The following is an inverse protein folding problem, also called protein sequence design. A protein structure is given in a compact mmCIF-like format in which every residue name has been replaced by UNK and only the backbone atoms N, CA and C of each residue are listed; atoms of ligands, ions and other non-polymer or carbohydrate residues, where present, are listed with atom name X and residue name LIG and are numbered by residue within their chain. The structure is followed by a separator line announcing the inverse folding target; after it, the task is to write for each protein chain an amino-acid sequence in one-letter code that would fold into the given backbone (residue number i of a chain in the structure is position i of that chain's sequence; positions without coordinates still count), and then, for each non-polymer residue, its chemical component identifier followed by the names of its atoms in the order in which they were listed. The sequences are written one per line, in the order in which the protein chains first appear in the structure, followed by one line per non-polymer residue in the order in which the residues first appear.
data_IF_203344104818
#
_entry.id   IF_203344104818
#
_cell.length_a   1.000
_cell.length_b   1.000
_cell.length_c   1.000
_cell.angle_alpha   90.00
_cell.angle_beta   90.00
_cell.angle_gamma   90.00
#
_symmetry.space_group_name_H-M   'P 1'
#
loop_
_entity.id
_entity.type
_entity.pdbx_description
1 polymer ?
#
# COMPACT_ATOMS: atom_id res chain seq x y z
N UNK A 1 -25.71 9.13 52.36
CA UNK A 1 -24.89 9.68 51.90
C UNK A 1 -23.62 8.74 52.00
N UNK A 2 -23.36 8.36 52.78
CA UNK A 2 -21.91 7.44 53.24
C UNK A 2 -22.04 6.01 51.96
N UNK A 3 -22.97 5.91 52.37
CA UNK A 3 -22.88 4.09 51.86
C UNK A 3 -23.04 4.65 49.93
N UNK A 4 -23.93 5.73 49.56
CA UNK A 4 -23.70 6.39 48.20
C UNK A 4 -22.48 6.27 47.57
N UNK A 5 -21.36 6.90 48.21
CA UNK A 5 -20.05 7.28 47.97
C UNK A 5 -19.26 6.03 47.96
N UNK A 6 -19.65 4.90 49.23
CA UNK A 6 -18.59 3.23 48.93
C UNK A 6 -19.22 2.81 47.65
N UNK A 7 -20.63 2.64 46.88
CA UNK A 7 -21.24 2.15 46.01
C UNK A 7 -20.56 2.51 45.19
N UNK A 8 -20.40 4.02 44.59
CA UNK A 8 -20.10 5.09 44.10
C UNK A 8 -18.15 4.44 43.67
N UNK A 9 -17.77 4.48 44.56
CA UNK A 9 -16.05 4.39 44.31
C UNK A 9 -15.86 2.90 44.05
N UNK A 10 -16.52 1.75 44.22
CA UNK A 10 -16.60 0.24 44.48
C UNK A 10 -16.98 1.03 42.93
N UNK A 11 -17.87 0.96 42.39
CA UNK A 11 -18.04 1.21 40.74
C UNK A 11 -16.94 1.64 39.86
N UNK A 12 -16.39 3.13 40.72
CA UNK A 12 -15.50 3.52 39.68
C UNK A 12 -14.20 2.33 40.07
N UNK A 13 -13.60 1.92 41.13
CA UNK A 13 -12.35 0.86 40.51
C UNK A 13 -12.87 -0.51 39.82
N UNK A 14 -13.92 -0.61 39.95
CA UNK A 14 -13.83 -1.76 38.71
C UNK A 14 -14.67 -1.58 37.14
N UNK A 15 -14.71 -0.15 37.04
CA UNK A 15 -14.59 0.54 35.61
C UNK A 15 -13.14 0.41 35.41
N UNK A 16 -12.07 0.98 36.21
CA UNK A 16 -10.77 1.40 36.24
C UNK A 16 -9.84 -0.31 36.00
N UNK A 17 -10.58 -1.30 36.45
CA UNK A 17 -10.35 -2.51 36.31
C UNK A 17 -10.42 -3.23 35.56
N UNK A 18 -11.60 -2.78 34.88
CA UNK A 18 -12.31 -3.67 33.31
C UNK A 18 -11.18 -2.76 32.34
N UNK A 19 -10.77 -1.50 32.42
CA UNK A 19 -10.23 -0.76 31.47
C UNK A 19 -8.95 -1.59 31.57
N UNK A 20 -8.53 -1.47 32.29
CA UNK A 20 -7.05 -1.83 32.54
C UNK A 20 -6.90 -3.23 31.99
N UNK A 21 -7.62 -4.18 32.58
CA UNK A 21 -7.75 -5.81 31.57
C UNK A 21 -7.81 -5.76 29.70
N UNK A 22 -8.94 -4.53 30.01
CA UNK A 22 -9.01 -4.53 28.38
C UNK A 22 -7.53 -4.39 27.57
N UNK A 23 -7.15 -3.18 28.08
CA UNK A 23 -5.93 -2.72 27.33
C UNK A 23 -4.94 -3.72 27.68
N UNK A 24 -5.18 -4.36 28.59
CA UNK A 24 -3.40 -5.34 28.60
C UNK A 24 -3.76 -6.57 27.55
N UNK A 25 -5.15 -6.78 27.37
CA UNK A 25 -5.81 -8.20 26.32
C UNK A 25 -5.64 -7.35 24.99
N UNK A 26 -5.86 -5.80 24.77
CA UNK A 26 -5.29 -5.54 23.56
C UNK A 26 -3.99 -5.31 23.35
N UNK A 27 -3.41 -5.30 24.47
CA UNK A 27 -1.92 -5.34 24.15
C UNK A 27 -1.17 -6.62 23.76
N UNK A 28 -1.77 -7.84 24.51
CA UNK A 28 -1.13 -9.10 24.38
C UNK A 28 -1.89 -10.02 23.04
N UNK A 29 -3.42 -9.60 23.04
CA UNK A 29 -3.59 -10.43 22.14
C UNK A 29 -4.65 -9.53 20.85
N UNK A 30 -4.14 -8.47 20.39
CA UNK A 30 -5.03 -7.46 19.64
C UNK A 30 -5.55 -7.81 18.62
N UNK A 31 -6.89 -7.92 18.20
CA UNK A 31 -7.96 -7.95 17.17
C UNK A 31 -6.90 -8.07 15.74
N UNK A 32 -6.94 -8.81 14.99
CA UNK A 32 -6.53 -8.32 13.94
C UNK A 32 -6.89 -7.54 12.97
N UNK A 33 -7.79 -6.59 13.08
CA UNK A 33 -8.38 -5.82 12.31
C UNK A 33 -7.70 -4.25 12.68
N UNK A 34 -7.08 -4.38 14.22
CA UNK A 34 -5.80 -3.32 14.53
C UNK A 34 -4.79 -3.54 13.95
N UNK A 35 -4.32 -4.68 13.98
CA UNK A 35 -3.08 -4.87 13.16
C UNK A 35 -3.05 -4.60 11.38
N UNK A 36 -3.91 -4.77 11.00
CA UNK A 36 -4.29 -4.57 9.18
C UNK A 36 -4.33 -3.19 9.33
N UNK A 37 -4.99 -1.90 10.39
CA UNK A 37 -4.86 -0.90 10.61
C UNK A 37 -3.62 -0.04 10.74
N UNK A 38 -2.67 -1.20 11.68
CA UNK A 38 -1.62 -0.47 12.03
C UNK A 38 -0.60 -1.30 10.66
N UNK A 39 -0.84 -1.93 10.03
CA UNK A 39 0.08 -2.49 9.01
C UNK A 39 -0.24 -1.92 7.58
N UNK A 40 -1.53 -0.95 7.24
CA UNK A 40 -1.82 -0.26 6.50
C UNK A 40 -1.04 1.25 6.72
N UNK A 41 -1.00 1.56 8.03
CA UNK A 41 -0.85 2.65 8.76
C UNK A 41 0.71 2.81 8.57
N UNK A 42 1.87 1.81 8.63
CA UNK A 42 3.22 1.77 8.84
C UNK A 42 3.35 1.46 7.10
N UNK A 43 2.73 0.87 6.57
CA UNK A 43 3.52 0.95 4.97
C UNK A 43 2.87 1.70 4.06
N UNK A 44 1.73 2.67 4.41
CA UNK A 44 1.64 3.96 3.44
C UNK A 44 2.59 5.31 4.20
N UNK A 45 2.89 5.11 5.30
CA UNK A 45 3.82 6.54 5.71
C UNK A 45 5.13 5.83 5.45
N UNK A 46 5.74 5.23 5.47
CA UNK A 46 6.96 4.32 5.01
C UNK A 46 7.15 4.65 3.51
N UNK A 47 6.02 4.32 3.01
CA UNK A 47 6.27 4.46 0.96
C UNK A 47 6.85 6.14 1.16
N UNK A 48 5.25 7.00 1.62
CA UNK A 48 5.68 8.24 0.92
C UNK A 48 6.96 8.54 1.69
N UNK A 49 7.09 8.78 3.09
CA UNK A 49 8.41 9.26 3.45
C UNK A 49 9.83 8.96 2.99
N UNK A 50 9.80 7.40 2.55
CA UNK A 50 11.33 7.23 2.05
C UNK A 50 11.38 7.30 0.39
N UNK A 51 10.39 6.76 -0.31
CA UNK A 51 10.31 7.04 -1.37
C UNK A 51 9.90 8.70 -2.01
N UNK A 52 8.91 8.83 -1.68
CA UNK A 52 7.92 10.32 -2.04
C UNK A 52 9.14 11.44 -1.26
N UNK A 53 9.32 11.37 -0.02
CA UNK A 53 10.09 12.63 0.88
C UNK A 53 8.88 13.54 1.31
N UNK A 54 7.43 12.46 1.39
CA UNK A 54 6.26 13.78 2.07
C UNK A 54 6.63 13.23 3.68
N UNK A 55 6.01 14.98 4.07
CA UNK A 55 6.11 14.57 5.91
C UNK A 55 5.29 13.55 6.37
N UNK A 56 5.31 12.81 7.20
CA UNK A 56 4.90 11.30 7.79
C UNK A 56 3.33 11.96 8.55
N UNK A 57 3.13 13.17 9.02
CA UNK A 57 2.33 13.70 9.97
C UNK A 57 1.15 13.95 8.83
N UNK A 58 1.41 15.00 7.72
CA UNK A 58 0.96 14.78 6.78
C UNK A 58 -0.07 13.64 5.71
N UNK A 59 0.96 12.76 5.86
CA UNK A 59 0.50 11.03 5.13
C UNK A 59 -0.08 10.57 6.01
N UNK A 60 -0.04 10.50 7.41
CA UNK A 60 -0.88 9.63 8.24
C UNK A 60 -2.78 10.58 7.94
N UNK A 61 -2.29 12.03 7.97
CA UNK A 61 -3.78 12.64 8.32
C UNK A 61 -4.58 12.54 6.79
N UNK A 62 -3.70 12.41 5.72
CA UNK A 62 -4.27 12.84 4.45
C UNK A 62 -4.54 11.36 3.97
N UNK A 63 -3.93 10.33 3.98
CA UNK A 63 -3.74 9.35 3.29
C UNK A 63 -4.26 8.10 4.09
N UNK A 64 -4.05 8.18 5.69
CA UNK A 64 -4.46 6.90 6.29
C UNK A 64 -5.63 7.38 7.08
N UNK A 65 -5.94 8.30 7.36
CA UNK A 65 -6.66 8.60 8.64
C UNK A 65 -8.36 9.33 7.48
N UNK A 66 -8.03 10.11 6.93
CA UNK A 66 -9.07 10.82 5.69
C UNK A 66 -9.95 9.85 5.02
N UNK A 67 -9.23 8.86 3.93
CA UNK A 67 -10.42 8.02 3.59
C UNK A 67 -10.48 6.74 3.91
N UNK A 68 -10.22 6.44 4.83
CA UNK A 68 -10.46 4.95 5.57
C UNK A 68 -11.53 4.74 7.44
N UNK A 69 -11.49 3.48 7.81
CA UNK A 69 -12.52 3.45 8.74
C UNK A 69 -12.02 4.13 10.19
N UNK A 70 -12.70 5.26 10.43
CA UNK A 70 -13.26 5.23 11.78
C UNK A 70 -11.96 5.71 13.12
N UNK A 71 -11.47 4.05 13.01
CA UNK A 71 -10.23 3.68 13.98
C UNK A 71 -9.32 4.05 13.00
N UNK A 72 -8.95 4.38 12.72
CA UNK A 72 -7.37 4.59 11.76
C UNK A 72 -7.61 6.03 12.41
N UNK A 73 -8.18 6.87 12.43
CA UNK A 73 -8.03 8.54 13.13
C UNK A 73 -7.70 8.28 14.77
N UNK A 74 -7.16 6.57 15.60
CA UNK A 74 -6.85 6.58 16.74
C UNK A 74 -5.04 5.84 16.51
N UNK A 75 -5.15 5.83 15.43
CA UNK A 75 -3.09 5.49 14.71
C UNK A 75 -2.32 6.36 14.98
N UNK A 76 -1.54 5.86 15.35
CA UNK A 76 -0.15 6.85 15.60
C UNK A 76 0.70 6.24 15.02
N UNK A 77 1.92 7.05 14.43
CA UNK A 77 3.14 6.35 14.28
C UNK A 77 4.28 7.06 14.17
N UNK A 78 5.55 6.23 14.55
CA UNK A 78 6.93 7.10 14.73
C UNK A 78 7.89 6.28 13.36
N UNK A 79 8.47 7.33 13.48
CA UNK A 79 9.63 7.29 11.76
C UNK A 79 10.94 7.09 12.03
N UNK A 80 11.39 6.27 12.22
CA UNK A 80 12.97 6.19 12.32
C UNK A 80 13.99 6.20 10.67
N UNK A 81 14.28 7.51 10.69
CA UNK A 81 14.82 7.65 9.74
C UNK A 81 16.18 7.26 9.49
N UNK A 82 17.29 7.05 10.68
CA UNK A 82 18.36 5.84 10.76
C UNK A 82 18.21 4.66 10.31
N UNK A 83 17.25 4.08 10.82
CA UNK A 83 17.01 2.60 9.89
C UNK A 83 16.12 2.25 9.31
N UNK A 84 15.05 3.54 8.51
CA UNK A 84 14.27 3.29 7.59
C UNK A 84 13.29 2.56 8.25
N UNK A 85 12.53 2.76 8.89
CA UNK A 85 11.58 2.16 9.70
C UNK A 85 10.42 3.31 9.58
N UNK A 86 9.39 2.35 9.99
CA UNK A 86 8.07 3.22 10.31
C UNK A 86 7.47 2.25 11.22
N UNK A 87 6.68 2.43 12.51
CA UNK A 87 5.90 1.91 13.60
C UNK A 87 4.98 2.34 13.59
N UNK A 88 3.73 1.97 13.32
CA UNK A 88 2.26 2.09 13.78
C UNK A 88 1.21 0.87 14.75
N UNK A 89 0.33 2.45 15.30
CA UNK A 89 -0.09 1.17 16.41
C UNK A 89 -1.63 2.07 16.72
N UNK A 90 -2.54 1.61 17.07
CA UNK A 90 -3.84 1.72 17.94
C UNK A 90 -3.20 2.34 19.18
N UNK A 91 -3.29 4.42 18.93
CA UNK A 91 -2.74 5.10 20.53
C UNK A 91 -1.24 4.84 20.28
N UNK A 92 -0.23 4.56 19.14
CA UNK A 92 0.90 4.11 19.21
C UNK A 92 1.35 3.03 19.60
N UNK A 93 0.47 2.17 20.58
CA UNK A 93 1.39 0.67 21.13
C UNK A 93 0.28 -0.48 21.03
N UNK A 94 -0.71 -0.66 21.12
CA UNK A 94 -1.99 -1.36 20.91
C UNK A 94 -1.73 -2.03 19.17
N UNK A 95 -1.69 -3.43 19.13
CA UNK A 95 -1.66 -3.62 17.80
C UNK A 95 -0.48 -3.66 16.99
N UNK A 96 0.60 -3.15 17.49
CA UNK A 96 2.00 -2.74 16.86
C UNK A 96 2.49 -3.02 15.35
N UNK A 97 2.39 -2.19 14.20
CA UNK A 97 3.05 -3.36 12.67
C UNK A 97 4.33 -2.24 12.65
N UNK A 98 5.08 -2.97 12.16
CA UNK A 98 6.43 -2.13 11.44
C UNK A 98 6.15 -2.49 9.79
N UNK A 99 7.04 -1.74 9.43
CA UNK A 99 7.20 -1.43 7.79
C UNK A 99 8.98 -0.97 7.74
N UNK A 100 9.60 -1.49 6.81
CA UNK A 100 11.00 -1.10 6.39
C UNK A 100 10.83 -0.50 5.17
N UNK A 101 11.76 0.20 4.96
CA UNK A 101 12.13 0.55 3.34
C UNK A 101 13.51 -0.49 2.69
N UNK A 102 13.42 -0.41 2.08
CA UNK A 102 14.45 -1.08 1.06
C UNK A 102 14.43 -0.55 -0.20
N UNK A 103 16.38 -0.92 -0.59
CA UNK A 103 17.14 -0.12 -1.60
C UNK A 103 16.36 -0.17 -2.99
N UNK A 104 15.84 0.22 -3.55
CA UNK A 104 15.47 0.12 -4.86
C UNK A 104 13.50 -1.21 -4.99
N UNK A 105 13.85 -1.41 -3.86
CA UNK A 105 12.17 -1.73 -3.59
C UNK A 105 11.32 -1.45 -2.62
N UNK A 106 11.67 -0.05 -2.39
CA UNK A 106 10.24 0.67 -1.42
C UNK A 106 9.94 0.29 -0.15
N UNK A 107 8.96 0.13 0.87
CA UNK A 107 9.16 -0.57 1.94
C UNK A 107 8.38 -1.48 1.75
N UNK A 108 8.25 -2.62 2.98
CA UNK A 108 7.19 -3.55 3.11
C UNK A 108 6.84 -3.91 4.23
N UNK A 109 6.02 -4.49 4.65
CA UNK A 109 5.09 -4.58 6.15
C UNK A 109 5.92 -5.89 6.83
N UNK A 110 6.22 -6.02 7.89
CA UNK A 110 7.16 -6.89 8.32
C UNK A 110 6.43 -7.53 9.82
N UNK A 111 5.06 -8.15 9.42
CA UNK A 111 4.31 -8.94 10.25
C UNK A 111 4.77 -9.51 10.84
N UNK A 112 6.13 -10.55 10.95
CA UNK A 112 6.66 -11.69 11.38
C UNK A 112 8.12 -10.97 12.51
N UNK A 113 8.13 -9.86 12.22
CA UNK A 113 9.09 -9.12 13.01
C UNK A 113 9.88 -8.88 12.55
N UNK A 114 10.68 -10.04 11.20
CA UNK A 114 12.55 -10.11 10.54
C UNK A 114 12.55 -8.90 9.56
N UNK A 115 12.90 -8.13 10.65
CA UNK A 115 13.39 -6.91 9.65
C UNK A 115 14.61 -6.84 8.72
N UNK A 116 15.85 -8.14 9.44
CA UNK A 116 17.08 -8.16 8.81
C UNK A 116 16.89 -9.08 7.34
N UNK A 117 16.07 -9.85 7.27
CA UNK A 117 15.04 -10.76 6.32
C UNK A 117 14.75 -9.56 5.04
N UNK A 118 13.31 -8.97 5.47
CA UNK A 118 13.14 -7.88 4.70
C UNK A 118 13.80 -7.06 4.06
N UNK A 119 15.12 -6.65 4.55
CA UNK A 119 16.58 -6.01 3.97
C UNK A 119 17.60 -6.68 3.10
N UNK A 120 17.71 -8.02 3.31
CA UNK A 120 18.39 -8.85 2.42
C UNK A 120 18.19 -8.75 1.37
N UNK A 121 16.86 -8.94 0.64
CA UNK A 121 16.36 -8.70 -0.60
C UNK A 121 16.37 -7.24 -0.65
N UNK A 122 17.90 -7.21 -2.13
CA UNK A 122 18.12 -6.04 -2.50
C UNK A 122 17.77 -6.23 -4.14
N UNK A 123 17.29 -5.13 -5.08
CA UNK A 123 17.71 -5.01 -6.72
C UNK A 123 18.32 -4.34 -6.15
N UNK A 124 19.61 -3.84 -7.44
CA UNK A 124 20.01 -2.83 -8.14
C UNK A 124 19.61 -2.84 -8.72
N UNK A 125 18.63 -1.78 -9.28
CA UNK A 125 18.37 -1.30 -10.92
C UNK A 125 19.74 -0.08 -10.81
N UNK A 126 20.60 -0.07 -11.50
CA UNK A 126 21.08 0.87 -12.33
C UNK A 126 20.71 2.04 -12.43
N UNK A 127 21.12 3.61 -11.75
CA UNK A 127 20.62 4.58 -12.20
C UNK A 127 19.99 4.78 -13.93
N UNK A 128 18.74 5.00 -14.49
CA UNK A 128 18.39 5.19 -15.54
C UNK A 128 19.08 6.59 -15.98
N UNK A 129 19.80 6.53 -17.44
CA UNK A 129 20.78 8.01 -17.82
C UNK A 129 19.43 8.90 -18.48
N UNK A 130 18.98 9.72 -17.38
CA UNK A 130 17.54 10.35 -17.89
C UNK A 130 18.75 11.65 -18.43
N UNK A 131 17.74 12.48 -19.77
CA UNK A 131 18.85 13.42 -20.31
C UNK A 131 17.53 14.26 -20.16
N UNK A 132 18.15 15.65 -19.38
CA UNK A 132 17.62 16.39 -18.49
C UNK A 132 16.83 17.14 -19.81
N UNK A 133 17.66 17.78 -20.89
CA UNK A 133 17.30 18.90 -21.79
C UNK A 133 16.63 18.27 -22.86
N UNK A 134 16.30 17.07 -23.01
CA UNK A 134 15.50 16.39 -23.79
C UNK A 134 13.56 16.21 -23.80
N UNK A 135 13.09 16.36 -24.69
CA UNK A 135 12.08 16.41 -24.71
C UNK A 135 11.20 15.27 -24.20
N UNK A 136 10.44 15.01 -23.16
CA UNK A 136 9.82 13.81 -22.73
C UNK A 136 9.27 13.12 -23.98
N UNK A 137 9.06 11.58 -24.46
CA UNK A 137 9.52 10.77 -22.85
C UNK A 137 11.15 10.43 -22.91
N UNK A 138 11.90 10.50 -23.98
CA UNK A 138 13.11 10.63 -24.21
C UNK A 138 14.07 11.60 -23.60
N UNK A 139 13.74 12.61 -22.52
CA UNK A 139 14.06 12.99 -21.34
C UNK A 139 13.15 13.24 -20.34
N UNK A 140 13.70 14.73 -19.72
CA UNK A 140 12.57 15.49 -18.45
C UNK A 140 11.83 16.88 -19.08
N UNK A 141 12.38 17.27 -20.37
CA UNK A 141 11.55 18.75 -20.43
C UNK A 141 10.37 18.48 -20.80
N UNK A 142 9.73 19.10 -20.99
CA UNK A 142 7.91 19.85 -20.70
C UNK A 142 7.63 20.41 -21.65
N UNK A 143 7.43 20.79 -22.90
CA UNK A 143 7.15 21.83 -23.57
C UNK A 143 5.69 21.57 -23.56
N UNK A 144 5.23 22.08 -22.98
CA UNK A 144 3.60 21.93 -22.88
C UNK A 144 2.70 23.10 -23.94
N UNK A 145 1.72 22.34 -24.34
CA UNK A 145 0.87 23.20 -25.09
C UNK A 145 0.29 24.92 -24.54
N UNK A 146 0.33 25.85 -25.23
CA UNK A 146 0.30 27.25 -25.46
C UNK A 146 -1.35 27.07 -25.57
N UNK A 147 -2.22 25.85 -25.43
CA UNK A 147 -3.76 25.74 -25.97
C UNK A 147 -4.10 26.14 -24.31
N UNK A 148 -5.01 27.50 -24.86
CA UNK A 148 -6.03 28.13 -23.52
C UNK A 148 -7.37 27.08 -23.02
N UNK A 149 -7.60 26.35 -23.97
CA UNK A 149 -9.24 25.62 -23.49
C UNK A 149 -8.47 24.13 -23.22
N UNK A 150 -7.43 23.63 -23.37
CA UNK A 150 -6.94 22.53 -22.49
C UNK A 150 -6.31 22.80 -21.48
N UNK A 151 -5.82 24.30 -20.78
CA UNK A 151 -4.74 24.87 -19.68
C UNK A 151 -6.64 24.90 -19.05
N UNK A 152 -7.29 25.42 -19.11
CA UNK A 152 -8.71 25.76 -18.97
C UNK A 152 -9.20 24.72 -18.23
N UNK A 153 -9.26 22.89 -18.77
CA UNK A 153 -10.10 22.27 -18.60
C UNK A 153 -9.22 21.57 -17.33
N UNK A 154 -7.75 21.48 -17.31
CA UNK A 154 -6.95 20.96 -16.47
C UNK A 154 -6.93 22.02 -15.02
N UNK A 155 -7.05 22.82 -15.29
CA UNK A 155 -7.11 23.68 -14.36
C UNK A 155 -8.65 23.52 -13.52
N UNK A 156 -9.77 23.31 -13.96
CA UNK A 156 -10.76 23.23 -13.54
C UNK A 156 -10.75 22.13 -12.74
N UNK A 157 -10.99 22.42 -10.94
CA UNK A 157 -11.16 22.19 -9.96
C UNK A 157 -11.87 21.21 -9.97
N UNK A 158 -13.58 21.30 -10.50
CA UNK A 158 -14.78 20.40 -10.52
C UNK A 158 -14.02 19.57 -11.04
N UNK A 159 -13.59 19.43 -12.20
CA UNK A 159 -12.96 18.16 -13.53
C UNK A 159 -12.05 17.84 -12.29
N UNK A 160 -11.17 18.59 -11.72
CA UNK A 160 -9.92 17.79 -11.31
C UNK A 160 -10.52 16.69 -10.35
N UNK A 161 -11.16 17.25 -9.30
CA UNK A 161 -11.65 16.19 -8.25
C UNK A 161 -10.84 16.24 -6.92
N UNK A 162 -11.92 15.96 -5.91
CA UNK A 162 -11.75 16.33 -4.75
C UNK A 162 -10.40 15.52 -4.39
N UNK A 163 -8.80 15.86 -3.24
CA UNK A 163 -7.65 15.38 -3.56
C UNK A 163 -6.91 14.62 -4.58
N UNK A 164 -7.77 15.46 -6.08
CA UNK A 164 -6.45 15.59 -7.17
C UNK A 164 -4.78 15.75 -6.88
N UNK A 165 -4.12 14.53 -6.81
CA UNK A 165 -2.23 14.82 -6.94
C UNK A 165 -1.48 15.19 -7.98
N UNK A 166 -1.64 14.57 -9.52
CA UNK A 166 -1.46 14.87 -10.48
C UNK A 166 -2.71 14.65 -11.67
N UNK A 167 -2.56 15.61 -12.77
CA UNK A 167 -2.87 15.17 -13.99
C UNK A 167 -2.34 15.44 -14.99
N UNK A 168 -1.72 14.30 -15.76
CA UNK A 168 -1.23 14.82 -17.18
C UNK A 168 -1.41 14.25 -17.99
N UNK A 169 -1.89 14.93 -19.62
CA UNK A 169 -2.40 15.04 -20.45
C UNK A 169 -1.35 14.75 -21.52
N UNK A 170 -0.94 13.49 -22.62
CA UNK A 170 0.02 12.98 -23.56
C UNK A 170 -0.92 13.11 -24.55
N UNK A 171 -0.31 13.75 -25.86
CA UNK A 171 -0.65 13.81 -27.66
C UNK A 171 0.15 14.00 -28.06
N UNK A 172 0.29 12.99 -29.02
CA UNK A 172 1.12 12.73 -30.18
C UNK A 172 2.36 12.44 -29.36
N UNK A 173 2.97 11.58 -28.30
CA UNK A 173 4.25 11.25 -27.53
C UNK A 173 4.66 12.78 -26.90
N UNK A 174 3.66 13.91 -26.54
CA UNK A 174 4.67 14.97 -25.62
C UNK A 174 3.29 15.28 -24.83
N UNK A 175 3.37 15.74 -23.80
CA UNK A 175 2.93 15.96 -22.71
C UNK A 175 2.61 17.31 -23.38
N UNK A 176 0.98 17.83 -23.60
CA UNK A 176 0.78 18.86 -23.58
C UNK A 176 -0.29 19.53 -22.50
N UNK A 177 -0.10 19.50 -21.46
CA UNK A 177 -0.73 19.82 -20.37
C UNK A 177 -0.75 18.67 -19.02
N UNK A 178 -0.23 19.65 -18.19
CA UNK A 178 0.13 18.86 -16.28
C UNK A 178 0.05 19.79 -15.41
N UNK A 179 -0.80 19.19 -14.46
CA UNK A 179 -1.27 20.10 -12.82
C UNK A 179 -1.03 19.09 -11.92
N UNK A 180 -0.26 19.60 -10.83
CA UNK A 180 -0.29 19.11 -9.79
C UNK A 180 -0.66 19.41 -8.61
N UNK A 181 -1.66 18.78 -7.72
CA UNK A 181 -2.18 19.07 -6.37
C UNK A 181 -0.84 20.08 -5.35
N UNK A 182 -1.66 20.42 -4.29
CA UNK A 182 -0.15 21.07 -3.62
C UNK A 182 0.39 19.98 -2.26
N UNK A 183 1.81 20.49 -2.96
CA UNK A 183 2.43 19.48 -2.43
C UNK A 183 3.28 18.35 -3.42
N UNK A 184 2.88 18.70 -4.53
CA UNK A 184 3.19 17.59 -5.22
C UNK A 184 3.92 17.78 -6.32
N UNK A 185 4.58 16.91 -6.98
CA UNK A 185 5.61 17.56 -9.01
C UNK A 185 5.40 16.64 -9.48
N UNK A 186 5.34 16.84 -10.73
CA UNK A 186 6.71 16.18 -11.86
C UNK A 186 7.41 14.78 -10.96
N UNK A 187 7.53 15.06 -10.12
CA UNK A 187 9.36 14.20 -8.73
C UNK A 187 8.32 13.58 -8.34
N UNK A 188 6.95 13.30 -7.43
CA UNK A 188 6.74 13.09 -6.37
C UNK A 188 5.93 11.63 -7.22
N UNK A 189 6.83 10.90 -6.63
CA UNK A 189 6.20 9.03 -6.44
C UNK A 189 4.52 9.21 -5.98
N UNK A 190 4.06 8.35 -6.68
CA UNK A 190 2.26 8.06 -6.70
C UNK A 190 2.24 7.23 -6.66
N UNK A 191 1.75 6.43 -4.90
CA UNK A 191 1.09 4.86 -4.84
C UNK A 191 0.29 4.19 -6.30
N UNK A 192 1.12 3.61 -6.98
CA UNK A 192 0.43 3.12 -8.14
C UNK A 192 -1.04 2.49 -7.89
N UNK A 193 -1.47 1.83 -6.86
CA UNK A 193 -2.55 0.70 -6.35
C UNK A 193 -2.38 -0.60 -7.54
N UNK A 194 -3.50 -0.50 -7.91
CA UNK A 194 -4.19 -1.45 -9.39
C UNK A 194 -3.99 -1.28 -10.41
N UNK A 195 -3.38 -0.36 -10.09
CA UNK A 195 -2.44 0.75 -12.09
C UNK A 195 -0.99 -0.21 -12.24
N UNK A 196 -0.59 -0.84 -10.86
CA UNK A 196 0.59 -1.83 -11.27
C UNK A 196 0.46 -2.83 -11.53
N UNK A 197 -0.73 -3.10 -11.41
CA UNK A 197 -1.21 -4.90 -12.28
C UNK A 197 -0.36 -4.62 -13.95
N UNK A 198 -1.05 -3.52 -14.39
CA UNK A 198 -0.55 -3.32 -15.56
C UNK A 198 1.09 -3.09 -16.34
N UNK A 199 1.51 -2.93 -15.03
CA UNK A 199 3.19 -3.00 -15.14
C UNK A 199 3.62 -4.28 -15.42
N UNK A 200 3.32 -5.02 -14.01
CA UNK A 200 3.63 -6.21 -14.16
C UNK A 200 3.01 -7.16 -15.66
N UNK A 201 1.50 -7.27 -15.98
CA UNK A 201 1.09 -7.44 -16.97
C UNK A 201 1.71 -7.19 -18.37
N UNK A 202 2.71 -5.86 -18.85
CA UNK A 202 3.53 -5.42 -19.70
C UNK A 202 5.16 -6.38 -19.16
N UNK A 203 5.57 -6.35 -18.30
CA UNK A 203 6.84 -7.36 -18.08
C UNK A 203 6.23 -8.71 -18.15
N UNK A 204 5.33 -9.07 -18.04
CA UNK A 204 5.00 -10.59 -18.66
C UNK A 204 4.79 -10.99 -20.33
N UNK A 205 4.33 -9.45 -20.79
CA UNK A 205 4.23 -9.73 -22.02
C UNK A 205 5.95 -9.37 -23.03
N UNK A 206 6.45 -8.96 -22.17
CA UNK A 206 7.66 -9.26 -22.72
C UNK A 206 8.46 -10.46 -22.76
N UNK A 207 8.31 -10.95 -21.76
CA UNK A 207 9.05 -12.26 -21.28
C UNK A 207 8.04 -13.35 -22.19
N UNK A 208 6.95 -13.26 -22.32
CA UNK A 208 6.37 -13.94 -23.52
C UNK A 208 6.44 -13.76 -25.14
N UNK A 209 7.32 -12.42 -25.31
CA UNK A 209 7.71 -11.72 -26.60
C UNK A 209 8.79 -12.79 -26.84
N UNK A 210 9.73 -12.13 -25.82
CA UNK A 210 11.19 -13.64 -25.62
C UNK A 210 11.19 -15.04 -25.96
N UNK A 211 10.05 -15.59 -25.40
CA UNK A 211 9.87 -17.02 -25.73
C UNK A 211 10.49 -17.33 -24.41
N UNK A 212 10.18 -16.49 -23.56
CA UNK A 212 10.92 -17.23 -21.99
C UNK A 212 9.46 -17.55 -21.15
N UNK A 213 8.87 -17.24 -21.64
CA UNK A 213 7.09 -17.83 -20.82
C UNK A 213 6.37 -17.51 -22.34
N UNK A 214 5.24 -18.85 -21.97
CA UNK A 214 3.16 -18.62 -22.67
C UNK A 214 2.50 -18.97 -21.96
N UNK A 215 1.48 -17.48 -22.56
CA UNK A 215 0.05 -17.32 -22.11
C UNK A 215 -0.18 -18.46 -22.00
N UNK A 216 -0.58 -20.08 -22.90
CA UNK A 216 -0.77 -21.35 -22.28
C UNK A 216 -0.31 -21.90 -21.23
N UNK A 217 0.93 -21.73 -20.67
CA UNK A 217 1.34 -22.41 -19.58
C UNK A 217 0.27 -22.65 -18.34
N UNK A 218 0.51 -23.84 -17.67
CA UNK A 218 -0.13 -24.58 -16.67
C UNK A 218 0.83 -25.52 -16.35
N UNK A 219 0.33 -25.62 -14.50
CA UNK A 219 1.01 -26.28 -13.86
C UNK A 219 2.01 -25.36 -13.19
N UNK A 220 1.64 -23.93 -13.17
CA UNK A 220 2.43 -22.57 -13.15
C UNK A 220 3.10 -22.80 -11.53
N UNK A 221 2.82 -23.97 -10.37
CA UNK A 221 3.37 -24.10 -9.10
C UNK A 221 3.75 -24.99 -9.13
N UNK A 222 4.19 -25.66 -7.97
CA UNK A 222 4.20 -27.21 -7.88
C UNK A 222 3.10 -27.69 -7.31
N UNK A 223 3.11 -27.25 -6.10
CA UNK A 223 1.71 -27.71 -5.64
C UNK A 223 0.53 -27.33 -6.00
N UNK A 224 0.80 -26.83 -7.03
CA UNK A 224 -0.59 -26.66 -7.69
C UNK A 224 -1.15 -28.26 -8.49
N UNK A 225 0.10 -28.70 -9.02
CA UNK A 225 0.56 -29.88 -9.81
C UNK A 225 -0.42 -31.25 -9.01
N UNK A 226 -0.52 -31.42 -7.78
CA UNK A 226 -1.48 -32.28 -7.39
C UNK A 226 -3.19 -32.29 -7.59
N UNK A 227 -3.67 -30.75 -8.24
CA UNK A 227 -4.94 -30.94 -7.56
C UNK A 227 -5.51 -29.88 -8.48
N UNK A 228 -6.60 -30.02 -8.89
CA UNK A 228 -7.47 -28.81 -9.73
C UNK A 228 -6.96 -27.44 -10.48
N UNK A 229 -6.08 -26.98 -9.72
CA UNK A 229 -5.49 -25.49 -9.65
C UNK A 229 -4.10 -25.56 -10.89
N UNK A 230 -4.06 -27.11 -11.31
CA UNK A 230 -3.17 -27.19 -12.50
C UNK A 230 -3.36 -26.73 -13.67
N UNK A 231 -4.70 -26.93 -13.95
CA UNK A 231 -5.42 -26.18 -15.20
C UNK A 231 -5.27 -24.96 -15.35
N UNK A 232 -5.36 -23.86 -14.65
CA UNK A 232 -4.75 -22.51 -14.27
C UNK A 232 -3.70 -22.15 -15.19
N UNK A 233 -4.15 -21.50 -16.10
CA UNK A 233 -2.97 -20.80 -17.12
C UNK A 233 -2.52 -19.42 -16.69
N UNK A 234 -1.46 -19.65 -17.39
CA UNK A 234 -0.63 -17.67 -16.98
C UNK A 234 -1.92 -16.66 -17.98
N UNK A 235 -2.62 -16.99 -18.58
CA UNK A 235 -3.22 -16.13 -19.14
C UNK A 235 -4.70 -16.21 -18.51
N UNK A 236 -5.28 -17.36 -17.52
CA UNK A 236 -6.34 -17.19 -16.88
C UNK A 236 -6.02 -16.49 -15.09
N UNK A 237 -4.33 -15.90 -14.92
CA UNK A 237 -3.95 -15.36 -13.66
C UNK A 237 -4.40 -13.67 -14.53
N UNK A 238 -3.43 -13.05 -15.60
CA UNK A 238 -3.58 -12.63 -16.21
C UNK A 238 -4.64 -11.48 -16.32
N UNK A 239 -6.21 -11.98 -16.87
CA UNK A 239 -7.53 -11.85 -16.91
C UNK A 239 -7.80 -12.31 -16.13
N UNK A 240 -7.32 -12.07 -14.31
CA UNK A 240 -8.89 -12.52 -13.58
C UNK A 240 -9.32 -13.60 -13.43
N UNK A 241 -8.88 -14.66 -13.88
CA UNK A 241 -10.31 -15.59 -14.06
C UNK A 241 -9.57 -16.96 -13.77
N UNK A 242 -8.60 -16.74 -12.27
CA UNK A 242 -8.08 -18.26 -12.04
C UNK A 242 -9.69 -18.84 -11.82
N UNK A 243 -10.04 -18.51 -10.66
CA UNK A 243 -11.08 -18.92 -9.96
C UNK A 243 -11.06 -19.81 -8.74
N UNK A 244 -9.73 -19.28 -8.34
CA UNK A 244 -9.00 -18.92 -6.65
C UNK A 244 -10.16 -18.00 -5.93
N UNK A 245 -10.32 -19.17 -4.85
CA UNK A 245 -11.54 -18.11 -3.98
C UNK A 245 -10.47 -17.09 -3.21
N UNK A 246 -10.84 -15.72 -3.09
CA UNK A 246 -10.29 -14.88 -2.61
C UNK A 246 -11.72 -13.12 -2.12
N UNK A 247 -11.67 -13.03 -0.96
CA UNK A 247 -12.67 -12.28 -0.45
C UNK A 247 -11.35 -10.42 -0.66
N UNK A 248 -12.34 -9.95 -1.53
CA UNK A 248 -11.05 -8.66 -1.68
C UNK A 248 -12.29 -7.32 -0.89
N UNK A 249 -12.83 -7.87 0.06
CA UNK A 249 -13.63 -6.88 0.92
C UNK A 249 -12.49 -5.99 1.45
N UNK A 250 -12.53 -4.68 1.76
CA UNK A 250 -11.59 -3.95 2.04
C UNK A 250 -12.00 -3.60 3.31
N UNK A 251 -13.31 -3.86 4.02
CA UNK A 251 -14.00 -3.26 4.41
C UNK A 251 -13.94 -4.09 6.09
N UNK A 252 -13.03 -4.90 6.44
CA UNK A 252 -12.64 -6.09 7.70
C UNK A 252 -11.61 -6.79 7.02
N UNK A 253 -11.19 -7.91 7.92
CA UNK A 253 -10.19 -8.64 8.01
C UNK A 253 -10.54 -9.88 6.88
N UNK A 254 -10.31 -9.18 5.58
CA UNK A 254 -10.46 -10.04 4.21
C UNK A 254 -9.42 -10.41 3.99
N UNK A 255 -9.46 -11.89 3.26
CA UNK A 255 -7.77 -12.05 2.56
C UNK A 255 -7.20 -11.22 1.87
N UNK A 256 -7.37 -9.76 1.00
CA UNK A 256 -6.88 -9.03 0.65
C UNK A 256 -5.79 -8.04 1.92
N UNK A 257 -6.49 -7.92 2.71
CA UNK A 257 -6.41 -7.10 3.95
C UNK A 257 -5.40 -7.96 4.65
N UNK A 258 -5.87 -9.05 5.55
CA UNK A 258 -4.37 -10.13 5.66
C UNK A 258 -3.46 -10.43 4.84
N UNK A 259 -3.46 -10.60 3.69
CA UNK A 259 -2.25 -10.88 2.57
C UNK A 259 -1.75 -9.55 3.19
N UNK A 260 -1.82 -8.41 2.29
CA UNK A 260 -1.15 -6.82 3.07
C UNK A 260 -0.31 -6.67 3.97
N UNK A 261 -1.18 -7.11 5.16
CA UNK A 261 -0.72 -6.67 6.16
C UNK A 261 -0.40 -7.56 7.14
N UNK A 262 -0.48 -8.71 7.58
CA UNK A 262 -0.50 -10.01 8.06
C UNK A 262 0.29 -10.91 7.72
N UNK A 263 0.47 -11.19 6.39
CA UNK A 263 0.86 -12.63 5.86
C UNK A 263 2.50 -11.49 5.22
N UNK A 264 3.66 -12.71 6.02
CA UNK A 264 5.24 -12.10 5.45
C UNK A 264 5.37 -12.70 3.94
N UNK A 265 4.28 -13.77 3.43
CA UNK A 265 4.24 -13.93 2.03
C UNK A 265 2.97 -13.54 1.19
N UNK A 266 3.10 -12.91 0.47
CA UNK A 266 1.85 -12.69 0.15
C UNK A 266 1.54 -13.63 -1.24
N UNK A 267 2.71 -14.06 -1.72
CA UNK A 267 2.67 -14.35 -2.97
C UNK A 267 2.61 -16.11 -2.40
N UNK A 268 2.92 -16.30 -1.53
CA UNK A 268 2.06 -17.80 -1.09
C UNK A 268 0.92 -18.23 -0.59
N UNK A 269 0.34 -16.77 0.29
CA UNK A 269 -0.59 -17.16 1.14
C UNK A 269 -1.61 -17.04 -0.73
N UNK A 270 -1.18 -16.29 -1.50
CA UNK A 270 -2.47 -16.22 -2.53
C UNK A 270 -2.56 -17.54 -3.69
N UNK A 271 -1.41 -18.24 -3.65
CA UNK A 271 -1.00 -18.95 -4.01
C UNK A 271 -1.95 -20.98 -3.65
N UNK A 272 -2.15 -20.23 -2.30
CA UNK A 272 -2.58 -21.66 -1.66
C UNK A 272 -4.00 -21.66 -1.30
N UNK A 273 -4.55 -20.34 -1.62
CA UNK A 273 -6.00 -20.34 -1.75
C UNK A 273 -6.27 -21.55 -2.84
N UNK A 274 -7.87 -22.01 -2.29
CA UNK A 274 -8.19 -23.02 -3.28
C UNK A 274 -9.07 -22.26 -4.23
N UNK A 275 -9.60 -23.66 -4.80
CA UNK A 275 -10.49 -23.15 -6.29
C UNK A 275 -11.91 -23.12 -5.78
N UNK A 276 -12.70 -22.23 -6.30
CA UNK A 276 -14.25 -22.54 -5.77
C UNK A 276 -15.06 -23.20 -6.78
#
# INVERSE_FOLDING_TARGET
MRIVVKIVKWLLGLVVLAIAALVAWLYVAPPELIRVGSGYSAKIVCSNVFIAGRDANQVLAVDVQAPGHPLLRLMRVSVDKERGMVSAGLFGVLGKSVAVARDGLGCATVPDGNTGKARQTAIYAGPAATRQDALWPEGERVDASQNPEIAKIVDDAAMAGAGMRAVVVVKNGHIVAERYGEGFSAKTPLLGWSMTKTVNAAIVGTLVKDGKMAIDNKGLFAPWKADGRAAISLADLMAMSSGLEFNEDYGDVADVTRMLYLEPDMAGFAEAKPLT
#
